data_IF_055609602288
#
_entry.id   IF_055609602288
#
_cell.length_a   1.000
_cell.length_b   1.000
_cell.length_c   1.000
_cell.angle_alpha   90.00
_cell.angle_beta   90.00
_cell.angle_gamma   90.00
#
_symmetry.space_group_name_H-M   'P 1'
#
loop_
_entity.id
_entity.type
_entity.pdbx_description
1 polymer ?
#
# COMPACT_ATOMS: atom_id res chain seq x y z
N UNK A 1 -62.31 7.25 20.07
CA UNK A 1 -61.11 7.71 20.47
C UNK A 1 -60.41 7.43 18.87
N UNK A 2 -59.23 8.43 18.70
CA UNK A 2 -58.57 8.21 17.33
C UNK A 2 -57.49 7.74 17.41
N UNK A 3 -57.03 6.74 16.72
CA UNK A 3 -56.24 5.95 16.27
C UNK A 3 -54.65 7.11 15.67
N UNK A 4 -53.40 7.60 16.20
CA UNK A 4 -53.04 8.57 15.21
C UNK A 4 -52.12 7.58 14.37
N UNK A 5 -52.64 7.61 12.68
CA UNK A 5 -51.87 6.87 11.97
C UNK A 5 -50.35 8.08 11.87
N UNK A 6 -49.54 7.45 12.35
CA UNK A 6 -47.54 8.14 11.81
C UNK A 6 -47.66 8.15 10.44
N UNK A 7 -47.47 9.44 9.88
CA UNK A 7 -46.74 9.51 8.56
C UNK A 7 -45.64 8.81 8.51
N UNK A 8 -45.07 8.35 7.87
CA UNK A 8 -43.81 7.51 7.73
C UNK A 8 -42.55 9.19 7.73
N UNK A 9 -41.38 9.03 7.86
CA UNK A 9 -39.89 10.14 7.51
C UNK A 9 -39.05 9.56 6.68
N UNK A 10 -38.09 10.41 6.12
CA UNK A 10 -37.21 9.70 5.15
C UNK A 10 -36.40 9.05 5.70
N UNK A 11 -36.30 8.29 7.05
CA UNK A 11 -35.66 7.56 7.35
C UNK A 11 -36.21 5.92 6.96
N UNK A 12 -37.36 5.73 6.51
CA UNK A 12 -38.50 4.24 6.68
C UNK A 12 -38.07 3.68 5.42
N UNK A 13 -37.05 4.17 4.17
CA UNK A 13 -36.48 3.88 3.47
C UNK A 13 -35.50 2.76 3.65
N UNK A 14 -35.04 2.27 4.45
CA UNK A 14 -33.73 0.71 4.24
C UNK A 14 -34.60 -0.59 4.36
N UNK A 15 -35.21 -0.80 4.07
CA UNK A 15 -35.49 -2.24 3.69
C UNK A 15 -34.40 -3.34 4.03
N UNK A 16 -34.12 -3.63 4.73
CA UNK A 16 -33.39 -5.03 4.91
C UNK A 16 -33.79 -6.66 3.92
N UNK A 17 -33.56 -6.40 3.18
CA UNK A 17 -33.21 -7.71 2.24
C UNK A 17 -32.57 -8.64 3.04
N UNK A 18 -33.37 -9.58 3.51
CA UNK A 18 -33.00 -10.67 4.62
C UNK A 18 -32.03 -12.09 3.91
N UNK A 19 -30.64 -11.77 3.29
CA UNK A 19 -30.27 -12.97 2.10
C UNK A 19 -29.07 -12.51 2.53
N UNK A 20 -28.74 -12.77 3.67
CA UNK A 20 -27.35 -13.13 4.37
C UNK A 20 -26.97 -14.47 4.39
N UNK A 21 -26.38 -15.06 3.25
CA UNK A 21 -25.73 -15.91 4.12
C UNK A 21 -24.13 -15.75 4.29
N UNK A 22 -23.10 -16.20 4.83
CA UNK A 22 -22.29 -15.96 5.33
C UNK A 22 -21.29 -15.58 4.23
N UNK A 23 -20.32 -14.71 4.33
CA UNK A 23 -19.10 -14.48 3.44
C UNK A 23 -19.77 -13.47 2.37
N UNK A 24 -19.44 -12.13 2.05
CA UNK A 24 -19.30 -10.96 0.84
C UNK A 24 -17.92 -10.24 1.65
N UNK A 25 -16.90 -10.50 1.17
CA UNK A 25 -15.87 -9.59 1.22
C UNK A 25 -15.85 -8.24 0.74
N UNK A 26 -14.95 -7.05 1.10
CA UNK A 26 -15.46 -5.79 1.51
C UNK A 26 -15.56 -5.58 0.00
N UNK A 27 -16.62 -4.37 -0.41
CA UNK A 27 -16.71 -3.54 -1.29
C UNK A 27 -15.91 -2.33 -1.32
N UNK A 28 -15.15 -2.19 -2.08
CA UNK A 28 -13.99 -1.49 -2.75
C UNK A 28 -14.72 -0.55 -3.22
N UNK A 29 -14.51 0.75 -2.74
CA UNK A 29 -14.78 1.83 -4.32
C UNK A 29 -13.32 2.29 -3.45
N UNK A 30 -12.23 2.02 -3.90
CA UNK A 30 -11.24 2.69 -3.86
C UNK A 30 -10.96 3.87 -5.05
N UNK A 31 -11.66 5.61 -4.67
CA UNK A 31 -11.11 6.28 -5.40
C UNK A 31 -10.08 6.65 -5.68
N UNK A 32 -9.28 6.75 -4.24
CA UNK A 32 -7.83 6.51 -4.14
C UNK A 32 -6.91 6.82 -5.36
N UNK A 33 -6.14 7.88 -5.38
CA UNK A 33 -5.18 8.16 -6.63
C UNK A 33 -3.69 7.73 -6.52
N UNK A 34 -2.86 7.28 -7.18
CA UNK A 34 -1.79 6.91 -6.81
C UNK A 34 -0.63 8.34 -7.28
N UNK A 35 0.36 8.22 -7.17
CA UNK A 35 1.27 9.55 -7.34
C UNK A 35 1.27 9.99 -8.83
N UNK A 36 0.86 9.45 -9.62
CA UNK A 36 0.60 9.65 -11.05
C UNK A 36 -0.78 10.35 -10.89
N UNK A 37 -1.35 10.42 -10.28
CA UNK A 37 -2.97 10.73 -10.21
C UNK A 37 -3.56 10.03 -10.91
N UNK A 38 -3.33 8.69 -11.31
CA UNK A 38 -4.45 7.81 -11.78
C UNK A 38 -5.20 6.68 -10.58
N UNK A 39 -5.65 5.62 -11.03
CA UNK A 39 -6.37 5.25 -9.90
C UNK A 39 -5.49 4.23 -9.32
N UNK A 40 -5.21 4.37 -7.94
CA UNK A 40 -4.50 3.13 -7.39
C UNK A 40 -4.28 1.44 -7.43
N UNK A 41 -3.00 0.86 -7.70
CA UNK A 41 -3.02 -0.07 -8.23
C UNK A 41 -3.18 -1.04 -6.60
N UNK A 42 -3.69 -2.37 -7.18
CA UNK A 42 -3.44 -3.06 -5.59
C UNK A 42 -1.73 -3.57 -5.31
N UNK A 43 -1.38 -2.94 -4.46
CA UNK A 43 0.49 -3.16 -4.50
C UNK A 43 0.69 -5.11 -4.39
N UNK A 44 -0.06 -5.68 -3.03
CA UNK A 44 0.05 -7.13 -2.98
C UNK A 44 -1.77 -7.78 -2.97
N UNK A 45 -0.95 -9.01 -2.67
CA UNK A 45 -2.39 -9.96 -2.81
C UNK A 45 -2.67 -11.26 -1.15
N UNK A 46 -3.70 -11.49 -0.84
CA UNK A 46 -3.48 -12.16 0.33
C UNK A 46 -2.44 -13.25 -0.29
N UNK A 47 -2.18 -13.96 -0.96
CA UNK A 47 -1.60 -14.97 -0.89
C UNK A 47 0.08 -14.69 -0.75
N UNK A 48 0.37 -13.40 -1.50
CA UNK A 48 1.45 -13.04 -0.85
C UNK A 48 2.09 -12.40 0.81
N UNK A 49 1.15 -12.56 1.68
CA UNK A 49 1.05 -12.74 3.12
C UNK A 49 1.61 -13.81 3.57
N UNK A 50 2.64 -13.63 4.78
CA UNK A 50 3.94 -14.69 5.80
C UNK A 50 2.48 -14.70 6.46
N UNK A 51 1.94 -16.17 7.12
CA UNK A 51 1.30 -16.75 7.92
C UNK A 51 1.28 -15.90 9.09
N UNK A 52 2.22 -15.28 9.70
CA UNK A 52 2.42 -14.08 10.46
C UNK A 52 2.37 -12.45 10.67
N UNK A 53 1.88 -12.38 9.85
CA UNK A 53 1.42 -10.99 9.21
C UNK A 53 1.06 -10.15 9.93
N UNK A 54 0.27 -10.58 11.23
CA UNK A 54 -0.83 -10.31 12.58
C UNK A 54 0.59 -9.71 13.33
N UNK A 55 1.91 -10.04 13.58
CA UNK A 55 3.04 -9.77 14.39
C UNK A 55 3.51 -8.55 13.65
N UNK A 56 3.32 -7.96 12.38
CA UNK A 56 3.70 -6.54 12.01
C UNK A 56 3.75 -6.06 12.34
N UNK A 57 4.31 -4.71 12.27
CA UNK A 57 4.21 -3.44 12.89
C UNK A 57 3.37 -2.80 11.96
N UNK A 58 2.20 -1.92 12.68
CA UNK A 58 0.65 -1.28 12.02
C UNK A 58 1.22 -0.50 11.02
N UNK A 59 2.77 -0.19 10.73
CA UNK A 59 2.72 0.92 9.53
C UNK A 59 3.40 0.29 8.38
N UNK A 60 3.49 -1.54 8.18
CA UNK A 60 3.55 -2.36 7.04
C UNK A 60 2.00 -2.48 7.04
N UNK A 61 1.33 -2.79 5.57
CA UNK A 61 -0.06 -3.02 5.55
C UNK A 61 0.01 -4.20 3.88
N UNK A 62 -0.36 -5.15 3.96
CA UNK A 62 -0.74 -5.78 2.27
C UNK A 62 -1.87 -5.26 1.75
N UNK A 63 -2.23 -5.28 0.56
CA UNK A 63 -3.44 -5.16 -0.77
C UNK A 63 -3.04 -4.14 -0.83
N UNK A 64 -3.91 -2.67 -0.95
CA UNK A 64 -3.85 -1.39 -1.62
C UNK A 64 -3.20 -0.26 -0.23
N UNK A 65 -2.27 0.29 -0.26
CA UNK A 65 -1.82 1.45 0.13
C UNK A 65 -2.77 2.46 -0.12
N UNK A 66 -2.47 3.17 1.73
CA UNK A 66 -3.54 4.08 2.00
C UNK A 66 -3.03 5.30 2.76
N UNK A 67 -3.51 6.19 3.48
CA UNK A 67 -3.04 7.38 3.69
C UNK A 67 -1.46 7.33 4.60
N UNK A 68 -1.96 6.11 5.44
CA UNK A 68 -1.15 5.77 6.67
C UNK A 68 0.03 5.23 6.39
N UNK A 69 0.35 4.23 5.40
CA UNK A 69 1.36 3.39 4.60
C UNK A 69 1.07 3.75 3.12
N UNK A 70 1.34 4.60 2.75
CA UNK A 70 1.37 5.00 1.50
C UNK A 70 2.77 4.93 0.08
N UNK A 71 3.46 4.21 0.91
CA UNK A 71 4.87 3.40 0.33
C UNK A 71 4.70 2.46 -0.61
N UNK A 72 4.46 1.82 -1.52
CA UNK A 72 4.32 0.75 -2.04
C UNK A 72 5.64 0.21 -2.43
N UNK A 73 6.37 -0.43 -1.31
CA UNK A 73 7.53 -0.70 -1.38
C UNK A 73 7.75 -2.50 -2.03
N UNK A 74 9.06 -2.76 -2.47
CA UNK A 74 9.47 -4.24 -2.37
C UNK A 74 10.83 -4.66 -1.47
N UNK A 75 10.49 -5.49 -0.64
CA UNK A 75 11.69 -5.69 0.53
C UNK A 75 12.84 -6.09 -0.86
N UNK A 76 13.95 -5.63 -0.24
CA UNK A 76 15.42 -6.03 -1.13
C UNK A 76 16.00 -6.80 0.29
N UNK A 77 16.99 -8.04 -0.47
CA UNK A 77 17.84 -8.17 0.54
C UNK A 77 18.51 -7.45 1.59
N UNK A 78 19.21 -6.61 0.95
CA UNK A 78 19.53 -5.24 1.44
C UNK A 78 19.44 -4.54 2.97
N UNK A 79 17.57 -4.54 2.28
CA UNK A 79 17.07 -3.60 3.28
C UNK A 79 16.90 -4.56 4.52
N UNK A 80 16.01 -6.15 3.87
CA UNK A 80 16.20 -6.78 5.23
C UNK A 80 17.05 -6.91 6.13
N UNK A 81 18.33 -6.87 5.54
CA UNK A 81 19.55 -7.07 6.76
C UNK A 81 20.32 -5.26 7.39
N UNK A 82 19.75 -4.51 6.38
CA UNK A 82 19.32 -3.00 7.43
C UNK A 82 18.62 -2.92 8.55
N UNK A 83 17.32 -3.48 8.15
CA UNK A 83 16.01 -2.91 9.28
C UNK A 83 16.96 -4.21 10.57
N UNK A 84 17.17 -5.64 10.28
CA UNK A 84 17.91 -6.40 11.21
C UNK A 84 19.02 -5.41 12.02
N UNK A 85 20.06 -4.63 11.17
CA UNK A 85 20.58 -4.24 11.90
C UNK A 85 20.30 -2.95 13.00
N UNK A 86 19.03 -2.33 12.36
CA UNK A 86 18.47 -1.13 12.56
C UNK A 86 17.54 -1.53 14.23
N UNK A 87 17.77 -2.55 14.44
CA UNK A 87 16.47 -2.92 15.52
C UNK A 87 15.21 -3.53 15.57
N UNK A 88 14.38 -3.55 14.33
CA UNK A 88 13.74 -4.11 13.52
C UNK A 88 13.64 -5.67 12.90
N UNK A 89 13.99 -6.83 13.32
CA UNK A 89 14.23 -7.93 12.37
C UNK A 89 13.13 -8.36 11.50
N UNK A 90 12.97 -7.88 10.59
CA UNK A 90 12.12 -8.09 9.99
C UNK A 90 11.65 -9.70 8.88
N UNK A 91 12.96 -10.44 8.90
CA UNK A 91 13.00 -11.37 8.15
C UNK A 91 12.70 -12.23 9.75
N UNK A 92 12.73 -12.19 11.05
CA UNK A 92 12.57 -12.85 11.66
C UNK A 92 10.65 -13.29 12.11
N UNK A 93 10.25 -11.76 11.72
CA UNK A 93 8.61 -11.97 11.40
C UNK A 93 8.16 -12.12 9.88
N UNK A 94 9.22 -13.31 9.30
CA UNK A 94 8.73 -13.77 8.08
C UNK A 94 9.15 -13.14 6.56
N UNK A 95 8.91 -11.60 6.67
CA UNK A 95 9.75 -11.18 5.50
C UNK A 95 10.54 -11.57 4.84
N UNK A 96 10.46 -11.90 3.64
CA UNK A 96 11.61 -12.04 2.49
C UNK A 96 11.45 -11.25 1.22
N UNK A 97 12.99 -10.86 0.56
CA UNK A 97 13.26 -10.22 -0.31
C UNK A 97 12.13 -10.66 -1.94
N UNK A 98 11.70 -9.54 -2.54
CA UNK A 98 10.27 -9.66 -3.31
C UNK A 98 9.05 -9.55 -3.01
N UNK A 99 9.09 -9.89 -1.37
CA UNK A 99 8.00 -9.34 -1.29
C UNK A 99 7.13 -7.90 -1.27
N UNK A 100 5.73 -7.45 -1.72
CA UNK A 100 5.67 -6.04 -1.92
C UNK A 100 4.58 -5.91 -0.60
N UNK A 101 5.06 -4.38 -0.09
CA UNK A 101 4.16 -3.97 1.26
C UNK A 101 4.34 -3.18 1.04
N UNK A 102 3.04 -2.03 1.77
CA UNK A 102 2.57 -0.92 1.75
C UNK A 102 3.80 -0.27 3.41
N UNK A 103 4.58 0.21 3.45
CA UNK A 103 5.16 1.62 4.09
C UNK A 103 4.45 2.62 4.46
N UNK A 104 5.06 3.30 6.15
CA UNK A 104 5.26 4.50 6.33
C UNK A 104 5.56 5.22 5.39
N UNK A 105 5.63 6.31 5.23
CA UNK A 105 6.81 8.12 4.17
C UNK A 105 7.48 7.61 5.20
N UNK A 106 7.62 8.33 6.18
CA UNK A 106 8.62 8.79 6.74
C UNK A 106 9.72 7.59 7.04
N UNK A 107 9.79 6.61 7.19
CA UNK A 107 10.29 5.39 7.43
C UNK A 107 11.09 5.18 6.08
N UNK A 108 10.40 5.23 5.11
CA UNK A 108 10.98 4.57 3.63
C UNK A 108 11.85 5.85 3.27
N UNK A 109 11.83 7.31 3.60
CA UNK A 109 12.68 8.21 3.10
C UNK A 109 13.59 8.17 4.61
N UNK A 110 13.18 7.94 5.28
CA UNK A 110 14.84 8.00 6.58
C UNK A 110 15.65 6.92 5.66
N UNK A 111 15.29 5.53 5.10
CA UNK A 111 16.10 4.50 4.49
C UNK A 111 17.06 4.94 3.38
N UNK A 112 16.43 6.11 2.68
CA UNK A 112 16.31 6.53 1.62
C UNK A 112 17.48 7.74 1.27
N UNK A 113 17.38 8.42 2.76
CA UNK A 113 18.23 9.47 3.30
C UNK A 113 19.48 8.66 4.01
N UNK A 114 20.02 7.89 4.49
CA UNK A 114 20.44 7.08 5.06
C UNK A 114 21.20 6.36 3.85
N UNK A 115 21.20 6.14 2.84
CA UNK A 115 21.67 5.19 1.49
C UNK A 115 22.76 6.23 1.17
N UNK A 116 23.72 5.40 1.33
CA UNK A 116 25.02 6.41 1.17
C UNK A 116 25.43 5.73 -0.72
N UNK A 117 24.18 4.75 -1.42
CA UNK A 117 24.80 4.27 -2.78
C UNK A 117 23.70 3.00 -3.02
N UNK A 118 22.37 3.67 -3.03
CA UNK A 118 21.51 2.89 -3.80
C UNK A 118 20.83 1.71 -3.21
N UNK A 119 21.67 0.82 -2.69
CA UNK A 119 21.33 -0.47 -2.30
C UNK A 119 20.37 -0.83 -1.15
N UNK A 120 20.52 0.08 0.18
CA UNK A 120 19.52 -0.15 0.91
C UNK A 120 18.19 0.26 1.20
N UNK A 121 17.55 0.85 -0.04
CA UNK A 121 16.64 1.47 -0.34
C UNK A 121 15.32 0.31 -1.01
N UNK A 122 14.29 0.15 -0.71
CA UNK A 122 13.19 -0.55 -0.94
C UNK A 122 12.88 -0.34 -1.90
N UNK A 123 12.82 -0.32 -3.34
CA UNK A 123 12.40 0.10 -4.43
C UNK A 123 10.60 0.26 -4.85
N UNK A 124 10.51 1.17 -4.86
CA UNK A 124 8.91 1.29 -5.31
C UNK A 124 8.29 0.98 -6.15
N UNK A 125 6.89 1.11 -6.12
CA UNK A 125 6.01 0.66 -7.37
C UNK A 125 5.07 2.08 -7.69
N UNK A 126 5.06 3.04 -8.49
CA UNK A 126 4.83 4.21 -8.96
C UNK A 126 2.91 4.31 -9.05
N UNK A 127 3.04 3.21 -9.46
CA UNK A 127 1.15 2.69 -9.62
C UNK A 127 0.62 2.33 -8.38
N UNK A 128 1.47 1.83 -8.04
CA UNK A 128 0.61 1.37 -6.56
C UNK A 128 0.90 2.31 -5.14
N UNK A 129 1.95 3.12 -5.52
CA UNK A 129 2.28 3.96 -4.14
C UNK A 129 0.85 5.30 -4.09
N UNK A 130 -0.02 5.31 -2.75
CA UNK A 130 -0.66 6.22 -2.69
C UNK A 130 -0.34 8.19 -2.56
N UNK A 131 -1.15 8.55 -3.49
CA UNK A 131 -0.59 10.29 -3.68
C UNK A 131 -0.56 10.97 -1.83
N UNK A 132 -1.04 10.27 -1.25
CA UNK A 132 -0.22 10.92 0.16
C UNK A 132 1.22 10.73 0.39
N UNK A 133 1.57 9.67 -0.24
CA UNK A 133 3.65 9.85 -0.23
C UNK A 133 3.86 11.34 -0.28
N UNK A 134 3.16 12.11 -2.02
CA UNK A 134 3.66 13.06 -2.20
C UNK A 134 3.77 14.18 -0.86
N UNK A 135 3.51 14.04 -0.26
CA UNK A 135 3.62 15.12 1.20
C UNK A 135 4.78 14.92 1.65
N UNK A 136 5.16 14.11 2.16
CA UNK A 136 6.69 13.29 3.00
C UNK A 136 8.24 13.08 1.60
N UNK A 137 7.91 12.74 0.51
CA UNK A 137 8.95 12.58 -0.44
C UNK A 137 8.12 12.72 -1.58
N UNK A 138 9.58 13.69 -2.54
CA UNK A 138 9.17 14.32 -3.34
C UNK A 138 8.87 13.32 -4.33
N UNK A 139 8.46 13.56 -6.30
CA UNK A 139 8.61 12.80 -6.87
C UNK A 139 9.75 12.17 -7.71
N UNK A 140 10.60 12.95 -7.79
CA UNK A 140 11.87 13.14 -7.96
C UNK A 140 12.86 11.91 -7.47
N UNK A 141 12.85 11.93 -6.09
CA UNK A 141 12.99 11.16 -5.17
C UNK A 141 13.02 9.64 -5.75
N UNK A 142 10.94 9.60 -5.71
CA UNK A 142 10.49 8.88 -6.31
C UNK A 142 10.42 7.73 -7.23
N UNK A 143 11.10 8.86 -8.57
CA UNK A 143 11.51 7.56 -9.55
C UNK A 143 12.52 7.27 -9.48
N UNK A 144 13.50 8.08 -8.37
CA UNK A 144 15.14 7.05 -8.79
C UNK A 144 15.30 5.98 -7.85
N UNK A 145 14.17 5.44 -7.51
CA UNK A 145 13.81 4.24 -6.65
C UNK A 145 12.66 3.68 -7.32
N UNK A 146 12.03 3.94 -8.29
CA UNK A 146 11.19 3.72 -9.05
C UNK A 146 12.02 2.13 -9.46
N UNK A 147 11.00 0.91 -9.22
CA UNK A 147 11.60 -0.25 -9.69
C UNK A 147 10.55 -0.57 -10.68
N UNK A 148 11.29 -1.17 -11.64
CA UNK A 148 10.30 -2.14 -12.97
C UNK A 148 9.72 -3.40 -11.98
N UNK A 149 8.96 -2.99 -11.11
CA UNK A 149 7.81 -3.65 -10.36
C UNK A 149 6.70 -4.62 -10.82
N UNK A 150 6.71 -4.64 -12.33
CA UNK A 150 5.84 -5.06 -13.03
C UNK A 150 4.39 -5.17 -12.52
N UNK A 151 3.05 -4.19 -12.49
CA UNK A 151 2.47 -4.29 -13.56
C UNK A 151 2.28 -4.65 -15.87
N UNK A 152 2.22 -5.51 -16.10
CA UNK A 152 2.93 -5.82 -17.37
C UNK A 152 2.58 -4.87 -18.41
N UNK A 153 2.49 -3.70 -17.98
CA UNK A 153 1.98 -2.73 -19.27
C UNK A 153 2.86 -1.24 -18.59
N UNK A 154 4.18 -0.92 -19.11
CA UNK A 154 4.88 0.49 -19.57
C UNK A 154 6.03 0.08 -19.63
N UNK A 155 7.00 -0.22 -20.25
CA UNK A 155 8.32 0.39 -20.92
C UNK A 155 8.61 1.69 -20.64
N UNK A 156 8.54 2.39 -19.85
CA UNK A 156 9.34 3.49 -20.11
C UNK A 156 11.05 3.49 -20.08
N UNK A 157 11.26 3.22 -21.44
CA UNK A 157 12.79 3.29 -22.09
C UNK A 157 13.26 4.88 -21.85
N UNK A 158 13.95 4.16 -20.22
CA UNK A 158 14.97 5.24 -20.13
C UNK A 158 16.37 5.40 -20.84
N UNK A 159 16.51 5.20 -22.07
CA UNK A 159 17.66 5.12 -22.46
C UNK A 159 17.49 5.41 -24.62
N UNK A 160 17.30 6.93 -24.62
CA UNK A 160 17.76 7.61 -25.48
C UNK A 160 18.61 8.85 -25.28
N UNK A 161 19.59 8.63 -24.20
CA UNK A 161 21.06 9.33 -24.49
C UNK A 161 22.45 8.52 -24.90
N UNK A 162 22.36 8.93 -25.95
CA UNK A 162 23.80 9.04 -26.83
C UNK A 162 24.25 9.81 -27.96
#
# INVERSE_FOLDING_TARGET
MAEKVRKPTAWDKVTVDSRLGPNVHGSEHNEDKNVLDTPLHQHSTRSSLPMASKALPSEFKAGFCDERSPMAAQLTQSFLDFTSKNGVNLKQLGLRPGQKWCLAADHWKEAADRDSGGQGVPLIDLESTHKAALKTVDMDTMKKYAGDLGSARYQYDWNVRH
#
